data_IF_853791355537
#
_entry.id   IF_853791355537
#
_cell.length_a   1.000
_cell.length_b   1.000
_cell.length_c   1.000
_cell.angle_alpha   90.00
_cell.angle_beta   90.00
_cell.angle_gamma   90.00
#
_symmetry.space_group_name_H-M   'P 1'
#
loop_
_entity.id
_entity.type
_entity.pdbx_description
1 polymer ?
2 polymer ?
3 non-polymer ?
4 water ?
#
# COMPACT_ATOMS: atom_id res chain seq x y z
N UNK A 1 7.04 -5.16 -5.94
CA UNK A 1 6.15 -6.00 -6.75
C UNK A 1 6.99 -7.07 -7.38
N UNK A 2 6.69 -8.31 -7.04
CA UNK A 2 7.36 -9.44 -7.62
C UNK A 2 6.66 -9.65 -8.93
N UNK A 3 7.44 -9.82 -9.98
CA UNK A 3 6.87 -10.01 -11.30
C UNK A 3 6.10 -8.78 -11.66
N UNK A 4 4.96 -8.97 -12.29
CA UNK A 4 4.20 -7.85 -12.77
C UNK A 4 5.05 -7.06 -13.72
N UNK A 5 4.82 -5.78 -13.73
CA UNK A 5 5.35 -4.99 -14.78
C UNK A 5 5.66 -3.65 -14.26
N UNK A 6 6.63 -3.04 -14.88
CA UNK A 6 6.87 -1.68 -14.58
C UNK A 6 5.75 -0.88 -15.11
N UNK A 7 5.57 0.24 -14.47
CA UNK A 7 4.49 1.05 -14.84
C UNK A 7 4.97 2.42 -14.51
N UNK A 8 4.13 3.37 -14.79
CA UNK A 8 4.41 4.69 -14.35
C UNK A 8 3.20 5.11 -13.62
N UNK A 9 3.33 6.24 -12.97
CA UNK A 9 2.34 6.73 -12.08
C UNK A 9 1.05 7.01 -12.82
N UNK A 10 1.12 7.28 -14.11
CA UNK A 10 -0.09 7.49 -14.88
C UNK A 10 -1.01 6.30 -14.74
N UNK A 11 -0.43 5.14 -14.48
CA UNK A 11 -1.23 3.94 -14.39
C UNK A 11 -1.68 3.61 -13.02
N UNK A 12 -1.30 4.48 -12.14
CA UNK A 12 -1.72 4.37 -10.77
C UNK A 12 -1.55 5.69 -10.11
N UNK A 13 -2.28 6.67 -10.63
CA UNK A 13 -1.93 8.04 -10.30
C UNK A 13 -2.32 8.42 -8.90
N UNK A 14 -3.00 7.53 -8.22
CA UNK A 14 -3.26 7.73 -6.80
C UNK A 14 -2.12 7.17 -6.01
N UNK A 15 -1.19 6.53 -6.68
CA UNK A 15 -0.15 5.92 -5.91
C UNK A 15 0.70 6.96 -5.26
N UNK A 16 0.89 6.80 -3.97
CA UNK A 16 1.69 7.72 -3.25
C UNK A 16 2.92 6.97 -2.87
N UNK A 17 4.04 7.62 -3.09
CA UNK A 17 5.31 7.06 -2.73
C UNK A 17 5.68 7.75 -1.44
N UNK A 18 5.81 6.96 -0.41
CA UNK A 18 6.00 7.54 0.89
C UNK A 18 7.36 7.22 1.35
N UNK A 19 8.07 8.28 1.72
CA UNK A 19 9.43 8.17 2.12
C UNK A 19 9.55 8.69 3.50
N UNK A 20 10.64 8.30 4.15
CA UNK A 20 10.93 8.84 5.44
C UNK A 20 12.28 9.49 5.39
N UNK A 21 12.32 10.63 5.98
CA UNK A 21 13.54 11.31 6.14
C UNK A 21 14.15 10.76 7.44
N UNK A 22 15.40 10.42 7.40
CA UNK A 22 16.06 9.92 8.59
C UNK A 22 16.80 11.07 9.17
N UNK A 23 17.17 10.99 10.45
CA UNK A 23 18.02 11.99 11.07
C UNK A 23 19.28 11.72 10.30
N UNK A 24 19.91 12.74 9.84
CA UNK A 24 21.02 12.60 8.97
C UNK A 24 20.55 12.99 7.60
N UNK A 25 19.24 13.05 7.40
CA UNK A 25 18.66 13.54 6.19
C UNK A 25 18.43 12.56 5.11
N UNK A 26 18.87 11.34 5.30
CA UNK A 26 18.65 10.36 4.26
C UNK A 26 17.17 10.11 4.16
N UNK A 27 16.70 9.90 2.96
CA UNK A 27 15.34 9.65 2.75
C UNK A 27 15.21 8.30 2.16
N UNK A 28 14.51 7.47 2.86
CA UNK A 28 14.29 6.13 2.37
C UNK A 28 12.85 5.97 2.04
N UNK A 29 12.61 5.13 1.05
CA UNK A 29 11.28 4.79 0.73
C UNK A 29 10.72 3.96 1.84
N UNK A 30 9.48 4.26 2.19
CA UNK A 30 8.82 3.55 3.24
C UNK A 30 7.84 2.60 2.61
N UNK A 31 6.88 3.16 1.91
CA UNK A 31 5.75 2.40 1.51
C UNK A 31 5.02 3.15 0.48
N UNK A 32 4.13 2.44 -0.17
CA UNK A 32 3.20 3.05 -1.04
C UNK A 32 2.04 3.56 -0.24
N UNK A 33 1.21 4.30 -0.91
CA UNK A 33 0.01 4.78 -0.32
C UNK A 33 -0.85 5.03 -1.50
N UNK A 34 -2.09 5.39 -1.22
CA UNK A 34 -3.00 5.69 -2.28
C UNK A 34 -3.66 6.97 -1.93
N UNK A 35 -3.67 7.86 -2.89
CA UNK A 35 -4.34 9.10 -2.73
C UNK A 35 -5.82 8.82 -2.80
N UNK A 36 -6.53 9.03 -1.72
CA UNK A 36 -7.96 8.72 -1.71
C UNK A 36 -8.77 10.00 -1.71
N UNK A 37 -8.07 11.05 -1.47
CA UNK A 37 -8.56 12.38 -1.62
C UNK A 37 -7.40 13.31 -1.77
N UNK A 38 -7.60 14.50 -2.28
CA UNK A 38 -6.43 15.34 -2.52
C UNK A 38 -5.49 15.43 -1.32
N UNK A 39 -6.05 15.43 -0.12
CA UNK A 39 -5.25 15.64 1.07
C UNK A 39 -4.90 14.36 1.76
N UNK A 40 -5.46 13.26 1.27
CA UNK A 40 -5.38 12.04 2.00
C UNK A 40 -4.76 10.94 1.21
N UNK A 41 -3.67 10.44 1.75
CA UNK A 41 -3.07 9.25 1.23
C UNK A 41 -3.35 8.19 2.24
N UNK A 42 -3.82 7.06 1.75
CA UNK A 42 -4.07 5.96 2.63
C UNK A 42 -2.96 4.97 2.39
N UNK A 43 -2.48 4.41 3.48
CA UNK A 43 -1.38 3.52 3.40
C UNK A 43 -1.59 2.50 4.49
N UNK A 44 -0.52 1.88 4.92
CA UNK A 44 -0.60 0.83 5.91
C UNK A 44 0.08 1.38 7.14
N UNK A 45 -0.56 1.17 8.27
CA UNK A 45 0.03 1.63 9.50
C UNK A 45 1.40 1.04 9.72
N UNK A 46 1.60 -0.21 9.34
CA UNK A 46 2.84 -0.85 9.68
C UNK A 46 3.98 -0.11 9.03
N UNK A 47 3.66 0.64 7.98
CA UNK A 47 4.67 1.42 7.30
C UNK A 47 5.24 2.50 8.17
N UNK A 48 4.50 2.87 9.20
CA UNK A 48 4.81 4.07 9.94
C UNK A 48 4.89 3.79 11.39
N UNK A 49 4.39 2.62 11.78
CA UNK A 49 4.18 2.33 13.19
C UNK A 49 5.44 2.57 14.01
N UNK A 50 6.59 2.25 13.42
CA UNK A 50 7.86 2.37 14.13
C UNK A 50 8.40 3.77 14.09
N UNK A 51 7.94 4.55 13.12
CA UNK A 51 8.34 5.94 13.02
C UNK A 51 7.10 6.77 12.80
N UNK A 52 6.26 6.89 13.83
CA UNK A 52 4.95 7.51 13.64
C UNK A 52 4.99 9.02 13.53
N UNK A 53 6.19 9.60 13.62
CA UNK A 53 6.35 11.05 13.53
C UNK A 53 6.11 11.48 12.10
N UNK A 54 4.99 12.16 11.88
CA UNK A 54 4.58 12.58 10.55
C UNK A 54 5.65 13.40 9.84
N UNK A 55 6.39 14.21 10.59
CA UNK A 55 7.36 15.15 10.03
C UNK A 55 8.48 14.48 9.26
N UNK A 56 8.70 13.20 9.56
CA UNK A 56 9.77 12.45 8.93
C UNK A 56 9.37 12.05 7.53
N UNK A 57 8.08 12.10 7.26
CA UNK A 57 7.58 11.54 6.02
C UNK A 57 7.48 12.50 4.90
N UNK A 58 7.80 11.98 3.74
CA UNK A 58 7.62 12.70 2.52
C UNK A 58 6.73 11.82 1.71
N UNK A 59 5.66 12.40 1.19
CA UNK A 59 4.79 11.68 0.30
C UNK A 59 4.93 12.31 -1.05
N UNK A 60 5.19 11.48 -2.03
CA UNK A 60 5.13 11.96 -3.38
C UNK A 60 3.92 11.38 -4.02
N UNK A 61 3.27 12.22 -4.80
CA UNK A 61 2.28 11.75 -5.72
C UNK A 61 2.86 12.04 -7.08
N UNK A 62 2.36 11.32 -8.07
CA UNK A 62 2.83 11.51 -9.43
C UNK A 62 4.23 11.01 -9.60
N UNK A 63 4.65 10.11 -8.73
CA UNK A 63 6.00 9.63 -8.76
C UNK A 63 5.97 8.24 -9.39
N UNK A 64 6.72 8.08 -10.47
CA UNK A 64 6.84 6.79 -11.13
C UNK A 64 8.12 6.16 -10.76
N UNK A 65 9.01 6.96 -10.21
CA UNK A 65 10.34 6.49 -9.95
C UNK A 65 10.66 6.69 -8.50
N UNK A 66 11.46 5.78 -8.00
CA UNK A 66 11.64 5.70 -6.58
C UNK A 66 12.60 6.76 -6.09
N UNK A 67 13.69 6.94 -6.82
CA UNK A 67 14.75 7.78 -6.31
C UNK A 67 15.14 8.86 -7.26
N UNK A 68 14.26 9.12 -8.21
CA UNK A 68 14.42 10.25 -9.06
C UNK A 68 13.08 10.90 -9.17
N UNK A 69 13.10 12.17 -9.55
CA UNK A 69 11.88 12.91 -9.69
C UNK A 69 11.16 12.41 -10.92
N UNK A 70 9.84 12.44 -10.83
CA UNK A 70 9.02 12.17 -11.98
C UNK A 70 8.43 13.49 -12.28
N UNK A 71 8.48 13.87 -13.54
CA UNK A 71 7.95 15.13 -13.89
C UNK A 71 6.50 15.21 -13.47
N UNK A 72 6.17 16.32 -12.83
CA UNK A 72 4.81 16.56 -12.41
C UNK A 72 4.54 15.99 -11.05
N UNK A 73 5.54 15.32 -10.47
CA UNK A 73 5.35 14.74 -9.16
C UNK A 73 5.12 15.85 -8.17
N UNK A 74 4.38 15.51 -7.12
CA UNK A 74 4.16 16.44 -6.06
C UNK A 74 4.73 15.86 -4.80
N UNK A 75 5.46 16.70 -4.08
CA UNK A 75 6.07 16.32 -2.84
C UNK A 75 5.20 16.86 -1.74
N UNK A 76 4.93 16.02 -0.75
CA UNK A 76 4.11 16.46 0.34
C UNK A 76 4.80 16.12 1.62
N UNK A 77 4.63 17.01 2.58
CA UNK A 77 4.89 16.64 3.93
C UNK A 77 3.62 15.98 4.42
N UNK A 78 3.74 15.30 5.54
CA UNK A 78 2.61 14.61 6.11
C UNK A 78 2.15 15.48 7.25
N UNK A 79 1.01 16.10 7.02
CA UNK A 79 0.38 17.00 7.97
C UNK A 79 -0.22 16.20 9.11
N UNK A 80 -0.81 15.06 8.78
CA UNK A 80 -1.31 14.13 9.78
C UNK A 80 -0.88 12.75 9.35
N UNK A 81 -0.22 12.04 10.24
CA UNK A 81 0.05 10.65 10.01
C UNK A 81 -0.84 9.90 10.97
N UNK A 82 -1.92 9.38 10.43
CA UNK A 82 -2.93 8.76 11.23
C UNK A 82 -2.76 7.28 11.10
N UNK A 83 -2.35 6.66 12.18
CA UNK A 83 -2.18 5.25 12.19
C UNK A 83 -3.40 4.68 12.84
N UNK A 84 -3.73 3.46 12.48
CA UNK A 84 -4.90 2.86 13.01
C UNK A 84 -4.62 2.44 14.42
N UNK A 85 -5.40 2.96 15.36
CA UNK A 85 -5.11 2.73 16.76
C UNK A 85 -5.24 1.26 17.15
N UNK A 86 -5.93 0.49 16.31
CA UNK A 86 -6.07 -0.93 16.55
C UNK A 86 -5.10 -1.73 15.73
N UNK A 87 -4.12 -1.04 15.18
CA UNK A 87 -3.08 -1.74 14.50
C UNK A 87 -2.47 -2.74 15.45
N UNK A 88 -2.20 -3.93 14.94
CA UNK A 88 -1.43 -4.90 15.68
C UNK A 88 -0.66 -5.74 14.70
N UNK A 89 0.46 -6.14 15.14
CA UNK A 89 1.21 -6.91 14.33
C UNK A 89 2.11 -7.92 14.99
N UNK A 90 1.51 -8.95 15.47
CA UNK A 90 2.15 -10.26 15.76
C UNK A 90 1.15 -11.27 15.37
N UNK A 91 1.56 -12.39 14.81
CA UNK A 91 2.94 -12.60 14.49
C UNK A 91 2.75 -11.91 13.17
N UNK A 92 2.59 -12.67 12.15
CA UNK A 92 2.65 -12.19 10.86
C UNK A 92 1.72 -11.20 10.36
N UNK A 93 0.48 -11.32 10.71
CA UNK A 93 -0.51 -10.46 10.22
C UNK A 93 -0.37 -9.13 10.80
N UNK A 94 -0.72 -8.21 9.95
CA UNK A 94 -0.82 -6.84 10.35
C UNK A 94 -2.28 -6.49 10.30
N UNK A 95 -2.82 -6.23 11.48
CA UNK A 95 -4.22 -5.98 11.61
C UNK A 95 -4.42 -4.51 11.59
N UNK A 96 -5.54 -4.10 11.00
CA UNK A 96 -5.88 -2.71 10.92
C UNK A 96 -4.71 -1.99 10.35
N UNK A 97 -4.17 -2.59 9.31
CA UNK A 97 -2.95 -2.09 8.78
C UNK A 97 -3.29 -1.04 7.77
N UNK A 98 -3.65 0.11 8.31
CA UNK A 98 -4.20 1.13 7.49
C UNK A 98 -3.79 2.40 8.15
N UNK A 99 -3.37 3.33 7.33
CA UNK A 99 -2.85 4.56 7.82
C UNK A 99 -3.33 5.59 6.87
N UNK A 100 -3.56 6.76 7.42
CA UNK A 100 -3.89 7.89 6.60
C UNK A 100 -2.80 8.89 6.77
N UNK A 101 -2.39 9.45 5.66
CA UNK A 101 -1.45 10.51 5.66
C UNK A 101 -2.18 11.66 5.07
N UNK A 102 -2.42 12.66 5.89
CA UNK A 102 -2.90 13.90 5.35
C UNK A 102 -1.67 14.54 4.79
N UNK A 103 -1.71 14.81 3.50
CA UNK A 103 -0.56 15.34 2.86
C UNK A 103 -0.76 16.82 2.66
N UNK A 104 0.35 17.54 2.73
CA UNK A 104 0.35 18.96 2.60
C UNK A 104 1.70 19.31 2.03
N UNK A 105 1.70 19.91 0.85
CA UNK A 105 2.93 20.39 0.24
C UNK A 105 3.50 21.51 1.08
N UNK A 106 4.74 21.90 0.80
CA UNK A 106 5.34 23.02 1.52
C UNK A 106 4.61 24.33 1.23
N UNK A 107 3.76 24.30 0.21
CA UNK A 107 2.91 25.43 -0.16
C UNK A 107 1.55 25.32 0.52
N UNK A 108 1.42 24.34 1.40
CA UNK A 108 0.19 24.14 2.17
C UNK A 108 -0.94 23.55 1.34
N UNK A 109 -0.59 22.99 0.19
CA UNK A 109 -1.58 22.44 -0.71
C UNK A 109 -1.64 20.93 -0.62
N UNK A 110 -2.79 20.38 -0.92
CA UNK A 110 -2.96 18.96 -1.04
C UNK A 110 -2.62 18.53 -2.46
N UNK A 111 -2.93 17.29 -2.80
CA UNK A 111 -2.74 16.81 -4.15
C UNK A 111 -3.56 17.66 -5.09
N UNK A 112 -2.91 18.12 -6.14
CA UNK A 112 -3.59 18.73 -7.25
C UNK A 112 -3.72 17.65 -8.30
N UNK A 113 -4.96 17.18 -8.56
CA UNK A 113 -5.15 16.15 -9.57
C UNK A 113 -4.53 16.57 -10.89
N UNK A 114 -3.79 15.64 -11.48
CA UNK A 114 -3.13 15.84 -12.75
C UNK A 114 -3.17 14.52 -13.47
N UNK A 115 -2.48 14.45 -14.59
CA UNK A 115 -2.40 13.20 -15.30
C UNK A 115 -1.78 12.11 -14.44
N UNK A 116 -0.92 12.53 -13.52
CA UNK A 116 -0.11 11.61 -12.74
C UNK A 116 -0.54 11.57 -11.30
N UNK A 117 -1.49 12.42 -10.94
CA UNK A 117 -1.96 12.50 -9.58
C UNK A 117 -3.47 12.48 -9.62
N UNK A 118 -4.04 11.38 -9.19
CA UNK A 118 -5.47 11.23 -9.18
C UNK A 118 -5.80 10.50 -7.91
N UNK A 119 -7.00 10.67 -7.42
CA UNK A 119 -7.43 9.89 -6.29
C UNK A 119 -7.94 8.56 -6.77
N UNK A 120 -7.94 7.62 -5.85
CA UNK A 120 -8.55 6.34 -6.10
C UNK A 120 -9.78 6.28 -5.22
N UNK A 121 -10.87 5.80 -5.80
CA UNK A 121 -12.10 5.64 -5.09
C UNK A 121 -11.89 4.62 -4.01
N UNK A 122 -12.45 4.91 -2.86
CA UNK A 122 -12.61 3.92 -1.85
C UNK A 122 -13.73 3.00 -2.27
N UNK A 123 -13.65 1.73 -1.86
CA UNK A 123 -14.75 0.83 -2.11
C UNK A 123 -15.93 1.30 -1.30
N UNK A 124 -17.12 0.93 -1.72
CA UNK A 124 -18.24 1.08 -0.82
C UNK A 124 -18.03 0.04 0.26
N UNK A 125 -18.58 0.29 1.44
CA UNK A 125 -18.27 -0.54 2.58
C UNK A 125 -18.58 -2.00 2.33
N UNK A 126 -17.67 -2.86 2.78
CA UNK A 126 -17.86 -4.30 2.70
C UNK A 126 -18.25 -4.70 1.28
N UNK A 127 -17.86 -3.87 0.32
CA UNK A 127 -18.11 -4.14 -1.08
C UNK A 127 -16.77 -4.37 -1.73
N UNK A 128 -16.42 -5.64 -1.83
CA UNK A 128 -15.18 -6.04 -2.42
C UNK A 128 -15.49 -6.94 -3.58
N UNK A 129 -14.58 -7.00 -4.55
CA UNK A 129 -14.80 -7.90 -5.66
C UNK A 129 -14.77 -9.32 -5.16
N UNK A 130 -15.38 -10.22 -5.92
CA UNK A 130 -15.42 -11.63 -5.58
C UNK A 130 -14.00 -12.18 -5.59
N UNK A 131 -13.78 -13.24 -4.84
CA UNK A 131 -12.52 -13.94 -4.92
C UNK A 131 -12.26 -14.33 -6.37
N UNK A 132 -11.00 -14.35 -6.75
CA UNK A 132 -10.63 -14.66 -8.11
C UNK A 132 -10.58 -13.41 -8.95
N UNK A 133 -11.15 -12.31 -8.44
CA UNK A 133 -11.06 -11.04 -9.12
C UNK A 133 -9.62 -10.64 -9.21
N UNK A 134 -9.24 -10.22 -10.40
CA UNK A 134 -7.92 -9.72 -10.63
C UNK A 134 -7.89 -8.28 -10.21
N UNK A 135 -6.94 -7.98 -9.35
CA UNK A 135 -6.76 -6.64 -8.92
C UNK A 135 -5.34 -6.30 -9.16
N UNK A 136 -5.08 -5.02 -9.18
CA UNK A 136 -3.74 -4.61 -9.39
C UNK A 136 -3.17 -4.14 -8.10
N UNK A 137 -1.88 -4.34 -7.99
CA UNK A 137 -1.15 -3.80 -6.88
C UNK A 137 -0.02 -3.06 -7.49
N UNK A 138 0.38 -2.02 -6.80
CA UNK A 138 1.33 -1.12 -7.33
C UNK A 138 2.27 -0.81 -6.24
N UNK A 139 3.52 -0.71 -6.60
CA UNK A 139 4.44 -0.28 -5.63
C UNK A 139 5.83 -0.29 -6.15
N UNK A 140 6.68 0.22 -5.29
CA UNK A 140 8.07 0.27 -5.53
C UNK A 140 8.73 -0.79 -4.72
N UNK A 141 7.95 -1.74 -4.26
CA UNK A 141 8.49 -2.77 -3.43
C UNK A 141 9.39 -3.68 -4.20
N UNK A 142 10.03 -4.57 -3.47
CA UNK A 142 10.99 -5.45 -4.07
C UNK A 142 10.42 -6.20 -5.22
N UNK A 143 11.25 -6.42 -6.20
CA UNK A 143 10.85 -7.18 -7.33
C UNK A 143 11.15 -8.61 -7.10
N UNK A 144 12.00 -8.88 -6.13
CA UNK A 144 12.29 -10.22 -5.74
C UNK A 144 12.44 -10.16 -4.26
N UNK A 145 11.99 -11.21 -3.60
CA UNK A 145 12.11 -11.28 -2.17
C UNK A 145 13.54 -11.07 -1.74
N UNK A 146 14.45 -11.63 -2.52
CA UNK A 146 15.85 -11.62 -2.17
C UNK A 146 16.50 -10.32 -2.59
N UNK A 147 15.77 -9.48 -3.30
CA UNK A 147 16.34 -8.21 -3.68
C UNK A 147 16.65 -7.38 -2.49
N UNK A 148 17.73 -6.63 -2.60
CA UNK A 148 18.11 -5.70 -1.60
C UNK A 148 17.52 -4.37 -2.01
N UNK A 149 17.50 -4.14 -3.31
CA UNK A 149 17.06 -2.87 -3.83
C UNK A 149 15.59 -2.93 -4.15
N UNK A 150 14.98 -1.76 -4.04
CA UNK A 150 13.69 -1.57 -4.59
C UNK A 150 13.89 -1.18 -6.02
N UNK A 151 12.92 -1.53 -6.85
CA UNK A 151 12.94 -1.06 -8.20
C UNK A 151 12.87 0.43 -8.20
N UNK A 152 13.58 1.02 -9.15
CA UNK A 152 13.54 2.44 -9.32
C UNK A 152 12.23 2.83 -9.94
N UNK A 153 11.62 1.89 -10.63
CA UNK A 153 10.47 2.21 -11.41
C UNK A 153 9.30 1.54 -10.78
N UNK A 154 8.22 2.28 -10.73
CA UNK A 154 7.01 1.78 -10.15
C UNK A 154 6.62 0.54 -10.87
N UNK A 155 6.08 -0.39 -10.12
CA UNK A 155 5.63 -1.60 -10.69
C UNK A 155 4.23 -1.82 -10.33
N UNK A 156 3.60 -2.63 -11.14
CA UNK A 156 2.28 -3.04 -10.85
C UNK A 156 2.21 -4.46 -11.21
N UNK A 157 1.32 -5.14 -10.54
CA UNK A 157 0.99 -6.42 -11.01
C UNK A 157 -0.43 -6.65 -10.72
N UNK A 158 -0.86 -7.83 -11.12
CA UNK A 158 -2.21 -8.21 -10.94
C UNK A 158 -2.13 -9.44 -10.08
N UNK A 159 -2.97 -9.44 -9.08
CA UNK A 159 -3.09 -10.57 -8.23
C UNK A 159 -4.57 -10.80 -8.17
N UNK A 160 -4.92 -12.03 -7.88
CA UNK A 160 -6.32 -12.35 -7.79
C UNK A 160 -6.69 -12.41 -6.34
N UNK A 161 -7.83 -11.82 -6.03
CA UNK A 161 -8.39 -11.88 -4.71
C UNK A 161 -8.61 -13.33 -4.34
N UNK A 162 -8.19 -13.65 -3.14
CA UNK A 162 -8.36 -14.97 -2.61
C UNK A 162 -9.42 -14.87 -1.55
N UNK A 163 -10.32 -15.84 -1.53
CA UNK A 163 -11.36 -15.87 -0.52
C UNK A 163 -10.71 -15.95 0.85
N UNK A 164 -11.33 -15.37 1.84
CA UNK A 164 -10.85 -15.59 3.16
C UNK A 164 -10.73 -17.05 3.54
N UNK A 165 -11.67 -17.88 3.11
CA UNK A 165 -11.58 -19.31 3.38
C UNK A 165 -10.26 -19.90 2.90
N UNK A 166 -9.89 -19.57 1.67
CA UNK A 166 -8.71 -20.09 1.09
C UNK A 166 -7.51 -19.53 1.85
N UNK A 167 -7.61 -18.28 2.11
CA UNK A 167 -6.48 -17.63 2.75
C UNK A 167 -6.36 -17.98 4.23
N UNK A 168 -7.40 -18.41 4.89
CA UNK A 168 -7.08 -18.68 6.28
C UNK A 168 -6.66 -20.12 6.39
N UNK A 169 -6.87 -20.89 5.33
CA UNK A 169 -6.29 -22.22 5.40
C UNK A 169 -4.97 -22.13 6.14
N UNK A 170 -4.71 -23.07 7.06
CA UNK A 170 -3.46 -23.09 7.80
C UNK A 170 -2.23 -22.97 6.89
N UNK A 171 -2.25 -23.67 5.75
CA UNK A 171 -1.10 -23.67 4.85
C UNK A 171 -1.00 -22.38 4.06
N UNK A 172 -2.08 -21.58 4.09
CA UNK A 172 -1.98 -20.20 3.70
C UNK A 172 -1.63 -19.42 4.95
N UNK A 173 -2.59 -18.71 5.54
CA UNK A 173 -2.29 -17.89 6.70
C UNK A 173 -3.03 -18.25 7.97
N UNK A 174 -3.87 -19.28 7.90
CA UNK A 174 -4.71 -19.63 9.03
C UNK A 174 -5.49 -18.41 9.49
N UNK A 175 -5.55 -18.20 10.78
CA UNK A 175 -6.35 -17.12 11.35
C UNK A 175 -5.63 -15.77 11.35
N UNK A 176 -4.42 -15.73 10.79
CA UNK A 176 -3.69 -14.48 10.63
C UNK A 176 -4.47 -13.55 9.70
N UNK A 177 -5.08 -14.13 8.66
CA UNK A 177 -5.94 -13.36 7.79
C UNK A 177 -7.30 -13.20 8.44
N UNK A 178 -7.74 -11.95 8.55
CA UNK A 178 -9.04 -11.64 9.08
C UNK A 178 -9.93 -11.16 7.96
N UNK A 179 -11.22 -10.98 8.27
CA UNK A 179 -12.17 -10.43 7.31
C UNK A 179 -11.85 -8.98 6.97
N UNK A 180 -11.01 -8.34 7.78
CA UNK A 180 -10.57 -6.96 7.54
C UNK A 180 -9.35 -6.95 6.64
N UNK A 181 -9.01 -8.14 6.16
CA UNK A 181 -7.92 -8.28 5.23
C UNK A 181 -8.43 -8.94 3.98
N UNK A 182 -7.72 -8.68 2.90
CA UNK A 182 -8.00 -9.38 1.67
C UNK A 182 -6.73 -10.02 1.27
N UNK A 183 -6.82 -11.29 0.93
CA UNK A 183 -5.69 -11.94 0.35
C UNK A 183 -5.80 -11.84 -1.12
N UNK A 184 -4.65 -11.68 -1.74
CA UNK A 184 -4.59 -11.67 -3.17
C UNK A 184 -3.29 -12.30 -3.51
N UNK A 185 -3.28 -13.03 -4.59
CA UNK A 185 -2.08 -13.67 -5.01
C UNK A 185 -2.25 -14.00 -6.45
N UNK A 186 -1.15 -14.30 -7.03
CA UNK A 186 -1.19 -14.82 -8.32
C UNK A 186 -1.41 -16.31 -8.23
N UNK A 187 -2.10 -16.85 -9.19
CA UNK A 187 -2.38 -18.26 -9.14
C UNK A 187 -1.14 -19.10 -9.19
N UNK A 188 -0.12 -18.56 -9.77
CA UNK A 188 1.11 -19.22 -9.91
C UNK A 188 2.03 -18.69 -8.89
N UNK A 189 1.52 -17.84 -8.06
CA UNK A 189 2.31 -17.20 -7.08
C UNK A 189 3.52 -16.52 -7.62
N UNK A 190 3.43 -16.07 -8.80
CA UNK A 190 4.61 -15.61 -9.49
C UNK A 190 4.76 -14.15 -9.40
N UNK A 191 3.73 -13.56 -8.94
CA UNK A 191 3.72 -12.15 -8.84
C UNK A 191 3.00 -11.77 -7.58
N UNK A 192 3.42 -10.68 -6.99
CA UNK A 192 2.92 -10.38 -5.69
C UNK A 192 3.46 -9.05 -5.31
N UNK A 193 2.85 -8.49 -4.29
CA UNK A 193 3.45 -7.37 -3.66
C UNK A 193 4.58 -7.94 -2.83
N UNK A 194 5.49 -7.07 -2.49
CA UNK A 194 6.56 -7.50 -1.70
C UNK A 194 6.97 -6.37 -0.84
N UNK A 195 8.02 -6.56 -0.13
CA UNK A 195 8.44 -5.58 0.72
C UNK A 195 8.60 -4.28 0.05
N UNK A 196 8.11 -3.24 0.68
CA UNK A 196 8.17 -1.92 0.12
C UNK A 196 6.91 -1.62 -0.65
N UNK A 197 6.14 -2.66 -0.96
CA UNK A 197 4.85 -2.41 -1.59
C UNK A 197 3.81 -2.13 -0.58
N UNK A 198 4.15 -2.37 0.67
CA UNK A 198 3.19 -2.14 1.71
C UNK A 198 2.62 -0.77 1.62
N UNK A 199 1.36 -0.67 1.98
CA UNK A 199 0.72 0.61 2.03
C UNK A 199 0.14 0.93 0.69
N UNK A 200 0.68 0.29 -0.35
CA UNK A 200 0.28 0.57 -1.69
C UNK A 200 -1.09 0.03 -1.97
N UNK A 201 -1.64 0.40 -3.11
CA UNK A 201 -2.99 0.06 -3.47
C UNK A 201 -3.11 -1.33 -4.01
N UNK A 202 -4.15 -1.99 -3.56
CA UNK A 202 -4.68 -3.10 -4.26
C UNK A 202 -5.92 -2.52 -4.87
N UNK A 203 -5.89 -2.36 -6.18
CA UNK A 203 -6.97 -1.70 -6.85
C UNK A 203 -7.71 -2.75 -7.64
N UNK A 204 -9.00 -2.79 -7.43
CA UNK A 204 -9.83 -3.68 -8.18
C UNK A 204 -10.83 -2.81 -8.88
N UNK A 205 -11.37 -3.35 -9.92
CA UNK A 205 -12.39 -2.60 -10.53
C UNK A 205 -13.59 -3.21 -9.96
N UNK A 206 -14.31 -2.44 -9.26
CA UNK A 206 -15.50 -2.92 -8.62
C UNK A 206 -16.43 -2.28 -9.53
N UNK A 207 -16.89 -3.15 -10.47
CA UNK A 207 -17.00 -2.97 -11.79
C UNK A 207 -17.35 -1.54 -11.96
N UNK A 208 -16.64 -1.01 -12.90
CA UNK A 208 -16.78 0.32 -13.32
C UNK A 208 -15.87 1.19 -12.59
N UNK A 209 -15.39 0.86 -11.42
CA UNK A 209 -14.68 1.90 -10.77
C UNK A 209 -13.41 1.32 -10.27
N UNK A 210 -12.34 1.96 -10.61
CA UNK A 210 -11.08 1.63 -9.96
C UNK A 210 -11.26 1.93 -8.50
N UNK A 211 -10.99 0.92 -7.68
CA UNK A 211 -11.38 0.97 -6.30
C UNK A 211 -10.22 0.51 -5.48
N UNK A 212 -9.92 1.29 -4.45
CA UNK A 212 -8.88 0.90 -3.53
C UNK A 212 -9.43 -0.19 -2.65
N UNK A 213 -9.38 -1.39 -3.15
CA UNK A 213 -9.91 -2.54 -2.45
C UNK A 213 -9.02 -2.91 -1.31
N UNK A 214 -7.73 -2.76 -1.51
CA UNK A 214 -6.79 -3.23 -0.55
C UNK A 214 -5.64 -2.29 -0.41
N UNK A 215 -4.98 -2.43 0.72
CA UNK A 215 -3.76 -1.73 0.95
C UNK A 215 -2.81 -2.83 1.23
N UNK A 216 -1.71 -2.82 0.51
CA UNK A 216 -0.72 -3.84 0.69
C UNK A 216 -0.34 -3.81 2.13
N UNK A 217 -0.51 -4.93 2.78
CA UNK A 217 -0.31 -4.96 4.18
C UNK A 217 0.80 -5.92 4.56
N UNK A 218 0.60 -7.20 4.29
CA UNK A 218 1.56 -8.14 4.77
C UNK A 218 1.50 -9.40 3.98
N UNK A 219 2.42 -10.30 4.26
CA UNK A 219 2.43 -11.57 3.60
C UNK A 219 3.66 -12.28 4.06
N UNK A 220 3.64 -13.55 3.97
CA UNK A 220 4.84 -14.23 4.25
C UNK A 220 5.56 -14.26 2.96
N UNK A 221 6.70 -13.64 2.99
CA UNK A 221 7.53 -13.60 1.85
C UNK A 221 6.78 -12.87 0.79
N UNK A 222 7.11 -13.19 -0.42
CA UNK A 222 6.43 -12.58 -1.53
C UNK A 222 6.42 -13.57 -2.65
N UNK A 223 5.30 -13.61 -3.36
CA UNK A 223 5.17 -14.53 -4.47
C UNK A 223 5.63 -15.90 -3.98
N UNK A 224 5.23 -16.22 -2.77
CA UNK A 224 5.51 -17.52 -2.18
C UNK A 224 4.25 -18.32 -2.32
N UNK A 225 4.37 -19.54 -2.82
CA UNK A 225 3.24 -20.45 -2.93
C UNK A 225 2.53 -20.50 -1.58
N UNK A 226 1.20 -20.40 -1.63
CA UNK A 226 0.33 -20.51 -0.46
C UNK A 226 0.48 -19.36 0.50
N UNK A 227 1.18 -18.33 0.08
CA UNK A 227 1.36 -17.17 0.92
C UNK A 227 0.93 -15.97 0.13
N UNK A 228 -0.38 -15.71 0.10
CA UNK A 228 -0.83 -14.55 -0.63
C UNK A 228 -0.30 -13.28 -0.05
N UNK A 229 -0.38 -12.24 -0.86
CA UNK A 229 -0.30 -10.92 -0.34
C UNK A 229 -1.54 -10.73 0.48
N UNK A 230 -1.38 -10.09 1.61
CA UNK A 230 -2.51 -9.75 2.41
C UNK A 230 -2.62 -8.26 2.41
N UNK A 231 -3.86 -7.82 2.23
CA UNK A 231 -4.17 -6.44 2.01
C UNK A 231 -5.16 -6.06 3.02
N UNK A 232 -4.99 -4.87 3.54
CA UNK A 232 -6.00 -4.30 4.38
C UNK A 232 -7.22 -4.18 3.50
N UNK A 233 -8.31 -4.71 3.97
CA UNK A 233 -9.48 -4.66 3.18
C UNK A 233 -10.11 -3.35 3.41
N UNK A 234 -9.85 -2.43 2.55
CA UNK A 234 -10.23 -1.05 2.72
C UNK A 234 -11.71 -0.88 2.98
N UNK A 235 -12.51 -1.73 2.35
CA UNK A 235 -13.95 -1.64 2.44
C UNK A 235 -14.43 -1.95 3.84
N UNK A 236 -13.53 -2.47 4.67
CA UNK A 236 -13.85 -2.77 6.07
C UNK A 236 -13.34 -1.67 6.99
N UNK A 237 -12.82 -0.60 6.39
CA UNK A 237 -12.26 0.50 7.16
C UNK A 237 -12.81 1.83 6.77
N UNK A 238 -13.91 1.83 6.05
CA UNK A 238 -14.47 3.08 5.63
C UNK A 238 -14.86 3.94 6.81
N UNK A 239 -15.51 3.36 7.85
CA UNK A 239 -15.81 4.20 9.01
C UNK A 239 -14.53 4.82 9.54
N UNK A 240 -13.48 4.02 9.67
CA UNK A 240 -12.21 4.52 10.15
C UNK A 240 -11.66 5.60 9.21
N UNK A 241 -11.70 5.34 7.92
CA UNK A 241 -11.20 6.31 6.97
C UNK A 241 -12.04 7.57 7.05
N UNK A 242 -13.36 7.39 7.06
CA UNK A 242 -14.31 8.48 7.16
C UNK A 242 -14.02 9.30 8.43
N UNK A 243 -14.00 8.61 9.57
CA UNK A 243 -13.82 9.25 10.87
C UNK A 243 -12.47 9.97 11.02
N UNK A 244 -11.56 9.72 10.08
CA UNK A 244 -10.22 10.30 10.16
C UNK A 244 -9.89 11.27 9.05
N UNK A 245 -10.76 11.33 8.04
CA UNK A 245 -10.52 12.20 6.89
C UNK A 245 -11.52 13.35 6.81
N UNK A 246 -12.37 13.40 7.84
CA UNK A 246 -13.45 14.37 7.87
C UNK A 246 -12.80 15.68 8.17
N UNK B 1 11.60 -9.01 8.33
CA UNK B 1 12.16 -7.82 7.72
C UNK B 1 12.38 -7.96 6.29
N UNK B 2 12.23 -9.02 5.63
CA UNK B 2 12.40 -8.73 4.25
C UNK B 2 11.00 -8.74 3.66
N UNK B 3 10.03 -8.71 4.56
CA UNK B 3 8.69 -9.00 4.28
C UNK B 3 7.96 -7.70 4.35
N UNK B 5 5.32 -5.61 5.90
CA UNK B 5 4.98 -5.49 7.27
C UNK B 5 6.09 -4.91 8.06
N UNK B 6 7.30 -5.04 7.61
CA UNK B 6 8.40 -4.47 8.32
C UNK B 6 9.10 -3.34 7.63
N UNK B 7 8.44 -2.71 6.70
CA UNK B 7 9.03 -1.60 6.02
C UNK B 7 9.14 -0.56 7.04
N UNK B 8 10.25 0.13 6.99
CA UNK B 8 10.39 1.24 7.86
C UNK B 8 10.17 0.81 9.30
N UNK B 9 10.83 -0.26 9.64
CA UNK B 9 10.81 -0.71 11.01
C UNK B 9 12.17 -0.54 11.64
N UNK B 10 12.15 -0.29 12.93
CA UNK B 10 13.36 0.12 13.65
C UNK B 10 14.40 -0.95 13.57
N UNK B 11 13.93 -2.11 13.77
CA UNK B 11 14.81 -3.14 13.70
C UNK B 11 15.05 -3.03 12.20
N UNK B 12 14.66 -4.09 11.66
CA UNK B 12 14.83 -4.43 10.24
C UNK B 12 15.82 -3.51 9.60
#
# INVERSE_FOLDING_TARGET
IIGGEFTTIENQPWFAAIYRRHRGGSVTYVCGGSLISPCWVISATHCFIDYPKKEDYIVYLGRSRLNSNTQGEMKFEVENLILHKDYSADTLAHHNDIALLKIRSKEGRCAQPSRTIQTIALPSMYNDPQFGTSCEITGFGKEQSTDYLYPEQLKMTVVKLISHRECQQPHYYGSEVTTKMLCAADPQWKTDSCQGDSGGPLVCSLQGRMTLTGIVSWGRGCALKDKPGVYTRVSHFLPWIRSHTKEENGLAL
CSWXGLENHAAC
#
